data_IF_282639046431
#
_entry.id   IF_282639046431
#
_cell.length_a   1.000
_cell.length_b   1.000
_cell.length_c   1.000
_cell.angle_alpha   90.00
_cell.angle_beta   90.00
_cell.angle_gamma   90.00
#
_symmetry.space_group_name_H-M   'P 1'
#
loop_
_entity.id
_entity.type
_entity.pdbx_description
1 polymer ?
#
# COMPACT_ATOMS: atom_id res chain seq x y z
N UNK A 1 0.68 -3.94 4.67
CA UNK A 1 -0.91 -3.32 5.02
C UNK A 1 -1.12 -1.61 4.33
N UNK A 2 -0.76 -0.61 4.66
CA UNK A 2 -0.57 0.91 3.98
C UNK A 2 -0.78 1.12 2.72
N UNK A 3 0.04 0.15 1.95
CA UNK A 3 -0.05 0.06 0.56
C UNK A 3 -1.11 -0.28 0.07
N UNK A 4 -1.89 -1.87 0.43
CA UNK A 4 -3.18 -2.58 0.01
C UNK A 4 -4.04 -1.43 0.24
N UNK A 5 -4.24 -0.83 1.58
CA UNK A 5 -4.90 0.31 2.11
C UNK A 5 -5.25 1.22 1.02
N UNK A 6 -3.95 1.95 0.63
CA UNK A 6 -4.61 3.12 -0.57
C UNK A 6 -4.94 2.73 -2.19
N UNK A 7 -4.44 1.10 -1.77
CA UNK A 7 -5.08 0.15 -3.40
C UNK A 7 -6.60 -0.31 -3.48
N UNK A 8 -7.13 -0.16 -2.53
CA UNK A 8 -8.69 -0.60 -1.81
C UNK A 8 -9.68 0.01 -2.79
N UNK A 9 -9.54 1.15 -2.99
CA UNK A 9 -10.40 2.05 -3.99
C UNK A 9 -10.52 1.94 -5.10
N UNK A 10 -9.19 2.15 -5.42
CA UNK A 10 -8.69 2.62 -6.96
C UNK A 10 -7.29 1.20 -7.44
N UNK A 11 -7.01 1.47 -8.71
CA UNK A 11 -5.73 1.17 -9.31
C UNK A 11 -5.13 2.39 -9.50
N UNK A 12 -3.52 2.46 -8.90
CA UNK A 12 -2.64 3.33 -8.78
C UNK A 12 -1.53 2.61 -9.17
N UNK A 13 -0.21 4.12 -9.79
CA UNK A 13 0.75 3.95 -10.11
C UNK A 13 1.67 4.44 -8.88
N UNK A 14 2.70 4.03 -9.34
CA UNK A 14 3.77 4.00 -8.53
C UNK A 14 4.03 6.04 -7.65
N UNK A 15 3.82 6.48 -8.44
CA UNK A 15 3.97 7.81 -8.22
C UNK A 15 2.41 8.46 -6.96
N UNK A 16 1.72 8.32 -7.79
CA UNK A 16 0.58 8.10 -6.80
C UNK A 16 0.39 7.72 -5.72
N UNK A 17 1.09 6.25 -5.58
CA UNK A 17 0.90 5.91 -4.06
C UNK A 17 2.01 6.47 -3.56
N UNK A 18 2.79 7.37 -3.77
CA UNK A 18 3.95 7.90 -2.82
C UNK A 18 3.38 9.15 -2.04
N UNK A 19 2.70 10.08 -3.28
CA UNK A 19 1.83 11.04 -2.94
C UNK A 19 0.78 10.84 -1.95
N UNK A 20 0.01 10.12 -1.93
CA UNK A 20 -1.49 9.26 -1.03
C UNK A 20 -0.98 8.96 -0.07
N UNK A 21 0.34 8.37 0.21
CA UNK A 21 1.03 7.76 1.35
C UNK A 21 1.38 8.98 2.40
N UNK A 22 2.35 10.36 1.45
CA UNK A 22 2.39 11.41 2.39
C UNK A 22 1.22 12.39 2.75
N UNK A 23 0.10 12.43 1.70
CA UNK A 23 -0.41 13.00 2.06
C UNK A 23 -1.51 12.19 3.71
N UNK A 24 -1.85 11.26 3.00
CA UNK A 24 -2.40 10.64 4.10
C UNK A 24 -1.60 10.62 5.54
N UNK A 25 -0.81 10.61 5.52
CA UNK A 25 0.23 10.93 6.89
C UNK A 25 0.72 12.54 7.41
N UNK A 26 -0.01 13.46 6.51
CA UNK A 26 0.25 15.22 6.68
C UNK A 26 1.49 15.11 6.50
N UNK A 27 2.11 14.46 5.93
CA UNK A 27 3.74 14.48 5.53
C UNK A 27 4.70 14.06 6.57
N UNK A 28 4.03 13.43 7.74
CA UNK A 28 4.86 12.64 8.93
C UNK A 28 5.89 11.32 8.34
N UNK A 29 5.19 10.62 6.88
CA UNK A 29 5.82 9.95 6.47
C UNK A 29 6.16 10.16 5.11
N UNK A 30 7.23 9.72 4.68
CA UNK A 30 7.37 9.54 2.85
C UNK A 30 8.11 8.36 2.83
N UNK A 31 7.87 7.92 1.28
CA UNK A 31 8.13 6.70 1.40
C UNK A 31 9.48 7.08 -0.30
N UNK A 32 10.63 6.25 -0.02
CA UNK A 32 11.46 6.22 -1.50
C UNK A 32 11.12 5.51 -2.16
N UNK A 33 11.10 6.08 -3.37
CA UNK A 33 10.50 4.98 -4.86
C UNK A 33 11.15 3.94 -4.64
N UNK A 34 12.60 3.65 -4.77
CA UNK A 34 13.35 2.23 -4.65
C UNK A 34 12.30 1.16 -3.68
N UNK A 35 12.09 1.83 -2.40
CA UNK A 35 11.46 0.89 -1.05
C UNK A 35 9.93 0.69 -1.82
N UNK A 36 9.45 1.66 -2.48
CA UNK A 36 7.95 1.37 -2.67
C UNK A 36 8.06 -0.06 -3.98
N UNK A 37 8.78 0.41 -5.39
CA UNK A 37 8.81 -0.69 -5.75
C UNK A 37 9.21 -1.80 -5.76
N UNK A 38 10.43 -1.91 -4.31
CA UNK A 38 10.68 -3.24 -3.62
C UNK A 38 9.23 -4.02 -3.10
N UNK A 39 8.58 -3.45 -2.33
CA UNK A 39 7.14 -3.69 -1.84
C UNK A 39 6.28 -4.18 -2.84
N UNK A 40 5.82 -3.53 -4.22
CA UNK A 40 4.75 -3.14 -4.77
C UNK A 40 5.56 -5.20 -5.51
N UNK A 41 6.47 -4.85 -6.38
CA UNK A 41 7.17 -6.37 -6.73
C UNK A 41 7.01 -7.53 -5.93
N UNK A 42 7.28 -7.42 -4.17
CA UNK A 42 7.29 -8.68 -3.91
C UNK A 42 5.63 -9.14 -3.64
N UNK A 43 4.53 -8.03 -3.54
CA UNK A 43 3.06 -8.27 -3.48
C UNK A 43 2.40 -8.37 -4.71
N UNK A 44 3.29 -8.41 -5.47
CA UNK A 44 2.73 -9.07 -7.26
C UNK A 44 3.04 -10.55 -7.11
N UNK A 45 4.39 -10.67 -6.64
CA UNK A 45 5.20 -12.06 -6.61
C UNK A 45 3.78 -13.05 -5.81
N UNK A 46 3.51 -12.51 -4.58
CA UNK A 46 2.76 -12.97 -3.60
C UNK A 46 1.65 -12.92 -4.51
N UNK A 47 1.26 -12.98 -5.33
CA UNK A 47 -0.39 -12.62 -6.10
C UNK A 47 -1.24 -11.90 -5.32
N UNK A 48 -0.71 -10.77 -4.04
CA UNK A 48 -2.10 -9.63 -4.03
C UNK A 48 -2.44 -8.49 -4.89
N UNK A 49 -1.19 -8.26 -5.52
CA UNK A 49 -1.72 -7.57 -6.36
C UNK A 49 -1.35 -8.20 -8.37
N UNK A 50 -1.96 -7.59 -8.95
CA UNK A 50 -1.59 -7.55 -10.55
C UNK A 50 -1.47 -5.93 -11.30
N UNK A 51 -0.43 -6.22 -11.99
CA UNK A 51 0.34 -5.38 -12.56
C UNK A 51 0.28 -5.17 -14.30
N UNK A 52 -0.28 -3.71 -14.50
CA UNK A 52 -0.65 -3.65 -16.45
C UNK A 52 0.18 -2.69 -16.38
N UNK A 53 0.59 -2.36 -17.97
CA UNK A 53 0.99 -1.22 -18.64
C UNK A 53 -0.04 0.14 -18.96
N UNK A 54 -0.29 1.12 -18.90
CA UNK A 54 -0.77 1.92 -19.57
C UNK A 54 -0.29 3.24 -20.16
N UNK A 55 -1.22 3.35 -21.34
CA UNK A 55 -0.14 5.05 -22.23
C UNK A 55 -0.73 5.66 -21.76
N UNK A 56 -0.23 7.26 -21.74
CA UNK A 56 -0.41 8.53 -20.97
C UNK A 56 -0.16 9.21 -21.69
N UNK A 57 -0.89 9.49 -22.97
CA UNK A 57 -0.71 10.65 -23.92
C UNK A 57 0.13 10.19 -25.09
N UNK A 58 1.19 10.44 -25.95
CA UNK A 58 1.93 10.41 -26.68
C UNK A 58 3.07 9.00 -26.53
N UNK A 59 3.62 9.03 -25.75
CA UNK A 59 5.17 8.37 -25.46
C UNK A 59 5.12 7.95 -23.85
N UNK A 60 4.21 7.89 -23.26
CA UNK A 60 4.32 7.93 -21.81
C UNK A 60 3.61 6.74 -20.98
N UNK A 61 4.73 5.58 -20.72
CA UNK A 61 3.89 4.49 -20.30
C UNK A 61 3.69 4.33 -18.58
N UNK A 62 2.89 4.35 -17.55
CA UNK A 62 2.83 4.20 -16.35
C UNK A 62 2.14 2.70 -16.30
N UNK A 63 2.73 2.14 -15.15
CA UNK A 63 2.61 0.80 -14.58
C UNK A 63 1.77 1.45 -13.33
N UNK A 64 0.73 0.78 -13.50
CA UNK A 64 -0.44 0.35 -12.46
C UNK A 64 -0.68 -0.64 -11.72
N UNK A 65 -1.08 -1.08 -10.60
CA UNK A 65 -1.49 -2.12 -9.65
C UNK A 65 -2.53 -2.07 -9.32
N UNK A 66 -3.06 -3.41 -9.33
CA UNK A 66 -4.19 -4.22 -9.10
C UNK A 66 -4.25 -4.80 -7.69
N UNK A 67 -5.24 -4.17 -6.96
CA UNK A 67 -5.66 -4.79 -5.15
C UNK A 67 -6.14 -6.31 -5.73
N UNK A 68 -5.77 -7.55 -5.96
CA UNK A 68 -6.28 -9.30 -5.92
C UNK A 68 -6.99 -9.14 -4.55
N UNK A 69 -7.92 -10.20 -5.09
CA UNK A 69 -8.72 -10.66 -3.80
C UNK A 69 -8.14 -11.39 -2.37
N UNK A 70 -7.29 -12.19 -3.33
CA UNK A 70 -6.17 -12.43 -1.99
C UNK A 70 -5.52 -11.70 -1.08
N UNK A 71 -4.92 -9.95 -2.19
CA UNK A 71 -4.79 -9.00 -1.33
C UNK A 71 -6.00 -8.29 -0.66
N UNK A 72 -6.92 -8.53 -0.81
CA UNK A 72 -8.14 -7.83 0.64
C UNK A 72 -7.92 -8.78 1.71
N UNK A 73 -8.14 -10.23 1.28
CA UNK A 73 -8.13 -11.19 2.38
C UNK A 73 -6.91 -11.00 3.52
N UNK A 74 -5.41 -10.79 2.27
CA UNK A 74 -4.11 -10.90 3.23
C UNK A 74 -4.21 -9.27 4.05
N UNK A 75 -5.12 -7.88 3.67
CA UNK A 75 -4.76 -6.96 4.15
C UNK A 75 -5.81 -6.70 5.49
N UNK A 76 -7.44 -7.29 5.17
CA UNK A 76 -7.78 -7.89 6.54
C UNK A 76 -7.03 -8.68 7.24
N UNK A 77 -6.45 -9.36 7.25
CA UNK A 77 -5.28 -9.89 8.26
C UNK A 77 -4.67 -9.46 8.79
N UNK A 78 -3.81 -8.72 8.25
CA UNK A 78 -2.72 -7.44 8.72
C UNK A 78 -3.23 -6.64 9.74
N UNK A 79 -4.65 -5.71 9.31
CA UNK A 79 -5.37 -4.81 9.83
C UNK A 79 -5.68 -5.51 11.70
N UNK A 80 -6.38 -6.76 11.42
CA UNK A 80 -6.15 -7.63 12.82
C UNK A 80 -5.48 -7.60 13.55
N UNK A 81 -4.02 -8.06 12.69
CA UNK A 81 -2.85 -8.21 13.85
C UNK A 81 -2.24 -7.00 14.19
N UNK A 82 -2.59 -5.60 13.64
CA UNK A 82 -1.80 -4.49 13.79
C UNK A 82 -2.52 -3.80 14.93
N UNK A 83 -4.27 -4.32 14.76
CA UNK A 83 -4.83 -4.02 15.99
C UNK A 83 -4.67 -4.28 17.61
N UNK A 84 -4.16 -5.40 16.86
CA UNK A 84 -3.78 -6.55 18.58
C UNK A 84 -2.49 -6.12 19.03
N UNK A 85 -1.79 -5.70 17.99
CA UNK A 85 -0.03 -5.30 18.41
C UNK A 85 -0.42 -3.38 19.54
N UNK A 86 -0.90 -2.95 18.38
CA UNK A 86 -1.49 -1.47 19.06
C UNK A 86 -2.03 -1.58 20.11
N UNK A 87 -3.29 -2.33 20.89
CA UNK A 87 -3.99 -2.38 21.70
C UNK A 87 -2.85 -3.00 22.96
N UNK A 88 -2.06 -3.93 22.57
CA UNK A 88 -0.85 -4.21 23.96
C UNK A 88 0.07 -3.28 23.57
N UNK A 89 0.65 -2.45 22.99
CA UNK A 89 1.55 -1.53 23.12
C UNK A 89 0.58 -0.42 24.15
N UNK A 90 -0.68 0.21 23.56
CA UNK A 90 -1.13 1.04 24.24
C UNK A 90 -1.40 0.75 25.73
N UNK A 91 -1.63 -0.43 26.33
CA UNK A 91 -1.28 -1.13 27.36
C UNK A 91 -0.53 -1.16 28.24
N UNK A 92 1.23 -1.68 27.75
CA UNK A 92 1.97 -1.05 28.67
C UNK A 92 2.45 0.55 28.73
N UNK A 93 1.83 1.76 27.84
CA UNK A 93 2.05 2.65 27.92
C UNK A 93 0.89 2.98 28.64
N UNK A 94 0.11 2.77 29.25
CA UNK A 94 -0.96 3.35 30.09
C UNK A 94 -1.64 4.51 29.09
N UNK A 95 -1.93 4.33 27.89
CA UNK A 95 -2.78 4.79 27.16
C UNK A 95 -3.99 4.06 26.82
N UNK A 96 -5.16 4.19 27.47
CA UNK A 96 -5.93 3.85 27.47
C UNK A 96 -7.15 5.12 27.12
#
# INVERSE_FOLDING_TARGET
MLILYLLRDEDLYGYQLTQLFAAKSLGTYTMLEGTLYSILFRMVAAGYLSEYEMLVGKKRKRRYYHLEESGKVYFEQLVKEFDVVVAGINRILDRA
#
